data_IF_139676550847
#
_entry.id   IF_139676550847
#
_cell.length_a   1.000
_cell.length_b   1.000
_cell.length_c   1.000
_cell.angle_alpha   90.00
_cell.angle_beta   90.00
_cell.angle_gamma   90.00
#
_symmetry.space_group_name_H-M   'P 1'
#
loop_
_entity.id
_entity.type
_entity.pdbx_description
1 polymer ?
#
# COMPACT_ATOMS: atom_id res chain seq x y z
N UNK A 1 -21.44 68.98 28.06
CA UNK A 1 -20.27 69.18 26.97
C UNK A 1 -20.50 67.68 26.53
N UNK A 2 -20.19 67.20 25.25
CA UNK A 2 -19.93 65.96 24.75
C UNK A 2 -18.76 65.66 24.71
N UNK A 3 -17.75 64.37 25.08
CA UNK A 3 -18.30 62.74 24.20
C UNK A 3 -17.09 62.03 25.15
N UNK A 4 -17.55 60.71 24.95
CA UNK A 4 -17.94 59.84 23.97
C UNK A 4 -18.16 58.30 24.90
N UNK A 5 -18.72 57.58 24.12
CA UNK A 5 -18.65 55.90 24.11
C UNK A 5 -17.24 55.24 24.08
N UNK A 6 -17.21 53.92 24.73
CA UNK A 6 -16.09 53.20 24.20
C UNK A 6 -16.13 51.72 24.71
N UNK A 7 -16.28 50.91 23.71
CA UNK A 7 -16.79 49.45 24.06
C UNK A 7 -15.42 48.67 24.35
N UNK A 8 -15.46 47.96 25.33
CA UNK A 8 -14.42 46.93 25.55
C UNK A 8 -14.74 45.40 25.40
N UNK A 9 -14.38 45.71 24.08
CA UNK A 9 -14.56 44.10 23.47
C UNK A 9 -13.38 43.39 24.15
N UNK A 10 -13.15 42.10 24.43
CA UNK A 10 -12.13 41.39 25.35
C UNK A 10 -11.94 40.60 23.87
N UNK A 11 -10.71 40.40 23.90
CA UNK A 11 -10.04 39.79 22.34
C UNK A 11 -9.69 38.39 22.98
N UNK A 12 -10.67 37.58 22.33
CA UNK A 12 -10.32 35.90 22.10
C UNK A 12 -10.00 35.87 20.59
N UNK A 13 -8.44 35.93 20.93
CA UNK A 13 -7.69 35.79 18.91
C UNK A 13 -6.54 35.04 19.64
N UNK A 14 -6.21 33.88 18.72
CA UNK A 14 -4.83 33.29 18.70
C UNK A 14 -4.41 31.90 19.38
N UNK A 15 -5.56 31.25 19.60
CA UNK A 15 -4.76 29.68 20.02
C UNK A 15 -4.72 28.72 18.64
N UNK A 16 -4.75 29.13 17.32
CA UNK A 16 -4.96 28.15 16.24
C UNK A 16 -3.94 28.32 15.72
N UNK A 17 -2.82 27.77 16.17
CA UNK A 17 -1.39 27.50 15.67
C UNK A 17 -1.09 26.65 15.70
N UNK A 18 -0.84 25.42 14.87
CA UNK A 18 0.13 24.48 14.21
C UNK A 18 -0.92 22.85 14.61
N UNK A 19 -2.28 23.05 13.91
CA UNK A 19 -1.65 21.79 13.30
C UNK A 19 -0.63 21.83 12.28
N UNK A 20 0.15 21.49 12.09
CA UNK A 20 1.27 21.39 11.09
C UNK A 20 1.41 19.93 10.53
N UNK A 21 0.77 19.49 9.28
CA UNK A 21 0.44 18.72 8.80
C UNK A 21 2.09 17.92 8.64
N UNK A 22 2.07 17.03 9.19
CA UNK A 22 3.23 16.09 9.05
C UNK A 22 3.46 15.58 7.48
N UNK A 23 4.13 16.15 6.97
CA UNK A 23 5.02 15.98 5.55
C UNK A 23 5.92 15.01 5.45
N UNK A 24 5.91 13.96 4.95
CA UNK A 24 6.65 13.00 4.93
C UNK A 24 7.57 13.03 2.87
N UNK A 25 8.19 12.19 2.68
CA UNK A 25 8.26 11.57 1.52
C UNK A 25 7.56 10.76 0.81
N UNK A 26 7.09 11.01 -0.12
CA UNK A 26 6.22 10.05 -0.65
C UNK A 26 6.94 9.57 -1.90
N UNK A 27 6.80 8.44 -2.12
CA UNK A 27 7.60 7.41 -2.95
C UNK A 27 6.42 6.93 -4.28
N UNK A 28 6.81 7.51 -5.33
CA UNK A 28 6.03 6.96 -6.88
C UNK A 28 6.37 5.17 -6.85
N UNK A 29 5.66 4.57 -7.14
CA UNK A 29 6.01 3.00 -8.16
C UNK A 29 5.73 2.62 -9.40
N UNK A 30 5.85 1.70 -9.72
CA UNK A 30 5.01 1.39 -11.24
C UNK A 30 5.19 -0.18 -10.89
N UNK A 31 4.19 -0.67 -11.19
CA UNK A 31 4.17 -2.01 -11.76
C UNK A 31 4.92 -2.58 -13.45
N UNK A 32 5.90 -2.85 -13.14
CA UNK A 32 6.90 -3.08 -13.75
C UNK A 32 6.81 -4.71 -14.43
N UNK A 33 5.98 -5.53 -14.41
CA UNK A 33 5.79 -6.95 -14.95
C UNK A 33 5.20 -7.63 -13.50
N UNK A 34 4.73 -8.96 -14.14
CA UNK A 34 3.81 -9.67 -13.58
C UNK A 34 4.68 -11.32 -13.98
N UNK A 35 5.35 -12.05 -13.23
CA UNK A 35 5.60 -12.94 -13.65
C UNK A 35 4.37 -14.58 -13.44
N UNK A 36 3.88 -15.25 -14.13
CA UNK A 36 2.95 -16.22 -13.78
C UNK A 36 3.44 -17.42 -14.30
N UNK A 37 2.51 -18.88 -13.50
CA UNK A 37 2.81 -20.25 -13.99
C UNK A 37 2.71 -20.66 -14.98
N UNK A 38 3.38 -21.42 -15.55
CA UNK A 38 2.70 -21.78 -17.30
C UNK A 38 1.40 -21.93 -17.37
N UNK A 39 1.27 -22.83 -16.96
CA UNK A 39 -0.71 -23.20 -16.31
C UNK A 39 -1.31 -22.17 -16.45
N UNK A 40 -1.04 -21.41 -16.03
CA UNK A 40 -1.81 -19.83 -15.87
C UNK A 40 -1.91 -18.89 -17.24
N UNK A 41 -0.51 -18.96 -17.99
CA UNK A 41 -0.90 -18.43 -19.06
C UNK A 41 -1.58 -18.87 -19.82
N UNK A 42 -1.05 -20.81 -19.59
CA UNK A 42 -2.28 -21.02 -20.78
C UNK A 42 -3.39 -21.35 -20.83
N UNK A 43 -3.56 -21.02 -19.43
CA UNK A 43 -5.80 -21.26 -19.56
C UNK A 43 -6.37 -19.48 -18.77
N UNK A 44 -5.30 -18.42 -18.86
CA UNK A 44 -6.26 -17.29 -18.25
C UNK A 44 -5.56 -16.25 -19.91
N UNK A 45 -4.84 -16.34 -20.45
CA UNK A 45 -4.18 -15.98 -21.92
C UNK A 45 -3.24 -14.91 -21.36
N UNK A 46 -2.97 -14.14 -22.12
CA UNK A 46 -2.06 -12.75 -22.04
C UNK A 46 -2.57 -11.90 -21.06
N UNK A 47 -1.63 -10.85 -20.21
CA UNK A 47 -2.36 -10.10 -19.58
C UNK A 47 -2.21 -8.58 -19.77
N UNK A 48 -2.62 -7.57 -19.02
CA UNK A 48 -2.73 -6.09 -19.26
C UNK A 48 -2.31 -5.32 -18.10
N UNK A 49 -1.52 -4.27 -18.37
CA UNK A 49 -0.79 -3.31 -17.20
C UNK A 49 -1.60 -2.15 -17.70
N UNK A 50 -1.72 -1.54 -16.91
CA UNK A 50 -2.61 -0.16 -17.00
C UNK A 50 -2.30 0.73 -15.37
N UNK A 51 -2.21 2.10 -15.94
CA UNK A 51 -2.17 3.04 -14.17
C UNK A 51 -3.04 3.84 -14.60
N UNK A 52 -4.40 4.13 -13.21
CA UNK A 52 -4.91 5.08 -13.18
C UNK A 52 -4.35 6.09 -11.76
N UNK A 53 -4.54 7.19 -11.94
CA UNK A 53 -4.43 7.98 -11.29
C UNK A 53 -5.60 8.78 -10.08
N UNK A 54 -5.58 8.69 -8.60
CA UNK A 54 -6.49 8.35 -8.14
C UNK A 54 -6.50 9.33 -7.21
N UNK A 55 -7.87 9.55 -6.14
CA UNK A 55 -7.37 10.72 -4.85
C UNK A 55 -7.00 9.90 -3.92
N UNK A 56 -6.57 8.31 -4.02
CA UNK A 56 -5.58 7.87 -3.23
C UNK A 56 -4.15 7.70 -3.82
N UNK A 57 -3.83 8.64 -4.89
CA UNK A 57 -2.43 8.09 -4.98
C UNK A 57 -2.60 7.09 -6.66
N UNK A 58 -1.29 6.93 -7.25
CA UNK A 58 -1.49 6.40 -8.10
C UNK A 58 -1.65 4.69 -7.77
N UNK A 59 -2.67 4.06 -8.70
CA UNK A 59 -3.10 3.01 -8.89
C UNK A 59 -2.80 1.84 -10.14
N UNK A 60 -1.90 0.87 -9.71
CA UNK A 60 -2.04 -0.06 -10.86
C UNK A 60 -2.61 -1.40 -11.16
N UNK A 61 -2.83 -1.26 -12.03
CA UNK A 61 -3.62 -2.62 -12.77
C UNK A 61 -3.45 -3.42 -13.19
N UNK A 62 -3.38 -4.43 -13.10
CA UNK A 62 -3.06 -6.56 -13.64
C UNK A 62 -4.53 -6.88 -14.08
N UNK A 63 -4.54 -7.54 -15.22
CA UNK A 63 -5.92 -7.86 -15.39
C UNK A 63 -5.21 -9.32 -16.70
N UNK A 64 -6.33 -10.52 -16.24
CA UNK A 64 -5.96 -11.49 -17.30
C UNK A 64 -7.44 -12.14 -17.22
N UNK A 65 -7.68 -13.24 -18.01
CA UNK A 65 -9.08 -14.03 -17.98
C UNK A 65 -9.13 -14.82 -16.44
N UNK A 66 -8.28 -14.70 -15.12
CA UNK A 66 -8.86 -15.60 -13.99
C UNK A 66 -9.58 -13.92 -13.01
N UNK A 67 -8.53 -13.08 -12.94
CA UNK A 67 -9.05 -11.52 -12.17
C UNK A 67 -8.32 -10.06 -12.62
N UNK A 68 -9.29 -9.25 -12.18
CA UNK A 68 -8.50 -7.76 -12.29
C UNK A 68 -7.82 -7.50 -11.05
N UNK A 69 -6.77 -7.27 -11.00
CA UNK A 69 -6.14 -6.66 -9.30
C UNK A 69 -5.39 -5.40 -9.55
N UNK A 70 -6.18 -4.07 -8.53
CA UNK A 70 -5.69 -3.25 -8.40
C UNK A 70 -4.60 -3.13 -7.25
N UNK A 71 -3.38 -2.32 -7.16
CA UNK A 71 -2.47 -2.02 -6.25
C UNK A 71 -2.35 -0.55 -6.40
N UNK A 72 -2.34 -0.25 -4.59
CA UNK A 72 -1.78 0.94 -4.66
C UNK A 72 -0.60 0.73 -3.70
N UNK A 73 0.27 1.30 -3.52
CA UNK A 73 1.51 1.18 -2.46
C UNK A 73 1.52 3.09 -1.77
N UNK A 74 1.42 2.44 -0.41
CA UNK A 74 1.57 3.75 0.39
C UNK A 74 2.00 3.74 1.53
N UNK A 75 3.71 3.69 0.88
CA UNK A 75 4.64 3.24 2.24
C UNK A 75 4.34 3.14 4.14
N UNK A 76 4.73 2.32 5.12
CA UNK A 76 5.05 1.19 4.88
C UNK A 76 3.48 0.08 4.13
N UNK A 77 2.74 0.33 3.52
CA UNK A 77 1.43 -1.03 3.26
C UNK A 77 1.49 -0.80 1.89
N UNK A 78 0.68 -1.70 1.54
CA UNK A 78 0.43 -2.08 0.07
C UNK A 78 -1.43 -2.56 0.19
N UNK A 79 -2.03 -1.59 -0.34
CA UNK A 79 -3.43 -1.97 -1.06
C UNK A 79 -3.74 -2.97 -2.00
N UNK A 80 -4.00 -3.94 -2.18
CA UNK A 80 -4.24 -4.49 -2.43
C UNK A 80 -5.99 -5.35 -2.93
N UNK A 81 -6.53 -4.97 -4.15
CA UNK A 81 -7.89 -4.91 -4.42
C UNK A 81 -8.13 -5.79 -5.51
N UNK A 82 -8.68 -6.87 -5.61
CA UNK A 82 -8.86 -8.00 -6.91
C UNK A 82 -10.58 -8.16 -6.77
N UNK A 83 -10.47 -8.50 -7.94
CA UNK A 83 -11.86 -9.08 -8.35
C UNK A 83 -11.76 -10.11 -9.44
N UNK A 84 -13.33 -10.71 -9.12
CA UNK A 84 -12.78 -12.51 -9.74
C UNK A 84 -13.11 -12.33 -11.56
N UNK A 85 -13.01 -12.79 -12.31
CA UNK A 85 -13.68 -12.82 -13.73
C UNK A 85 -14.26 -14.08 -13.90
N UNK A 86 -14.11 -15.12 -12.72
CA UNK A 86 -14.95 -16.35 -12.80
C UNK A 86 -16.51 -16.37 -12.25
N UNK A 87 -17.19 -17.39 -12.37
CA UNK A 87 -18.39 -17.93 -11.89
C UNK A 87 -17.95 -18.31 -10.50
N UNK A 88 -16.85 -18.09 -9.75
CA UNK A 88 -16.86 -19.06 -8.33
C UNK A 88 -15.85 -18.21 -7.72
N UNK A 89 -15.86 -18.13 -6.98
CA UNK A 89 -14.72 -17.53 -5.47
C UNK A 89 -13.45 -18.09 -5.91
N UNK A 90 -12.46 -17.55 -5.53
CA UNK A 90 -11.21 -17.78 -5.68
C UNK A 90 -10.50 -17.45 -4.72
N UNK A 91 -9.54 -18.15 -4.09
CA UNK A 91 -8.42 -18.19 -2.68
C UNK A 91 -7.02 -17.92 -3.17
N UNK A 92 -6.56 -16.61 -2.26
CA UNK A 92 -5.50 -16.02 -2.01
C UNK A 92 -4.81 -16.69 -1.10
N UNK A 93 -3.18 -17.28 -0.99
CA UNK A 93 -3.12 -18.03 0.24
C UNK A 93 -1.89 -16.89 0.37
N UNK A 94 -1.99 -15.88 1.42
CA UNK A 94 -1.19 -14.74 1.51
C UNK A 94 -0.24 -14.96 2.78
N UNK A 95 -0.04 -16.54 3.62
CA UNK A 95 0.46 -16.76 4.50
C UNK A 95 1.77 -17.63 3.56
N UNK A 96 1.17 -18.07 2.55
CA UNK A 96 2.06 -18.60 1.67
C UNK A 96 2.68 -18.20 0.52
N UNK A 97 2.32 -16.68 0.38
CA UNK A 97 2.87 -15.42 -0.41
C UNK A 97 4.06 -15.05 -0.08
N UNK A 98 5.46 -14.37 -0.71
CA UNK A 98 6.47 -13.96 -0.58
C UNK A 98 6.43 -12.28 -0.54
N UNK A 99 6.76 -11.61 0.22
CA UNK A 99 6.97 -10.02 0.00
C UNK A 99 8.63 -10.05 -0.01
N UNK A 100 8.95 -9.47 -1.30
CA UNK A 100 10.94 -9.45 -1.18
C UNK A 100 11.02 -7.71 -1.54
N UNK A 101 11.63 -7.41 -0.59
CA UNK A 101 12.24 -5.73 0.23
C UNK A 101 13.05 -5.59 -0.88
N UNK A 102 13.07 -4.44 -1.08
CA UNK A 102 14.16 -3.61 -1.96
C UNK A 102 15.55 -4.01 -1.69
N UNK A 103 15.60 -4.64 -0.58
CA UNK A 103 17.87 -5.34 -0.53
C UNK A 103 17.53 -6.63 -0.65
N UNK A 104 16.63 -7.14 -1.69
CA UNK A 104 16.52 -8.78 -2.03
C UNK A 104 15.99 -9.82 -1.05
N UNK A 105 15.93 -9.08 0.42
CA UNK A 105 15.41 -9.89 1.88
C UNK A 105 14.13 -10.62 1.35
N UNK A 106 13.73 -11.74 1.76
CA UNK A 106 12.61 -12.32 1.55
C UNK A 106 11.59 -12.03 2.62
N UNK A 107 10.25 -11.84 2.87
CA UNK A 107 9.44 -11.86 3.76
C UNK A 107 8.17 -12.56 3.89
N UNK A 108 7.75 -13.05 4.99
CA UNK A 108 6.25 -12.91 4.94
C UNK A 108 5.16 -12.23 4.80
N UNK A 109 3.85 -12.08 3.71
CA UNK A 109 3.03 -11.03 4.07
C UNK A 109 2.14 -11.22 5.34
N UNK A 110 1.86 -10.15 5.89
CA UNK A 110 0.69 -10.00 6.71
C UNK A 110 -0.42 -9.06 6.29
N UNK A 111 -1.63 -9.24 6.88
CA UNK A 111 -2.54 -8.07 7.11
C UNK A 111 -2.96 -7.17 7.77
N UNK A 112 -2.92 -5.57 7.23
CA UNK A 112 -2.93 -4.18 8.53
C UNK A 112 -3.91 -4.64 9.23
N UNK A 113 -5.00 -5.20 9.55
CA UNK A 113 -5.75 -5.59 10.00
C UNK A 113 -5.37 -6.64 11.38
N UNK A 114 -4.70 -7.42 11.07
CA UNK A 114 -4.22 -8.18 12.46
C UNK A 114 -3.17 -6.99 13.39
N UNK A 115 -3.24 -7.46 14.61
CA UNK A 115 -2.45 -7.03 15.68
C UNK A 115 -1.40 -6.84 15.17
N UNK A 116 0.03 -6.11 16.19
CA UNK A 116 1.31 -6.30 15.88
C UNK A 116 1.95 -7.30 17.13
N UNK A 117 1.10 -7.83 17.85
CA UNK A 117 1.18 -9.09 18.58
C UNK A 117 0.85 -10.37 17.89
N UNK A 118 0.02 -10.08 16.80
CA UNK A 118 -0.72 -11.67 15.79
C UNK A 118 -0.07 -11.77 14.55
N UNK A 119 1.24 -10.73 14.65
CA UNK A 119 2.34 -10.37 13.48
C UNK A 119 2.86 -11.98 12.90
N UNK A 120 3.24 -12.66 14.01
CA UNK A 120 3.90 -14.31 13.80
C UNK A 120 2.73 -15.32 13.35
N UNK A 121 1.13 -14.99 13.83
CA UNK A 121 0.04 -15.98 13.80
C UNK A 121 -0.05 -16.13 12.32
N UNK A 122 -0.81 -16.97 11.94
CA UNK A 122 -1.30 -17.90 10.32
C UNK A 122 -2.16 -16.89 10.12
N UNK A 123 -2.26 -15.96 8.76
CA UNK A 123 -2.75 -15.29 8.26
C UNK A 123 -4.20 -15.83 7.43
N UNK A 124 -5.26 -16.08 7.91
CA UNK A 124 -6.17 -16.13 6.85
C UNK A 124 -6.32 -15.80 5.39
N UNK A 125 -6.40 -17.02 4.18
CA UNK A 125 -6.43 -16.72 3.19
C UNK A 125 -7.60 -15.40 2.18
N UNK A 126 -7.07 -14.73 1.81
CA UNK A 126 -8.06 -13.85 0.89
C UNK A 126 -9.06 -14.49 0.11
N UNK A 127 -10.22 -14.25 0.47
CA UNK A 127 -11.78 -15.10 -0.35
C UNK A 127 -11.84 -13.76 -1.21
N UNK A 128 -11.62 -14.11 -2.67
CA UNK A 128 -12.05 -13.53 -3.66
C UNK A 128 -13.46 -14.01 -4.47
N UNK A 129 -14.49 -12.70 -4.49
CA UNK A 129 -15.97 -13.21 -4.70
C UNK A 129 -16.53 -13.70 -5.78
N UNK A 130 -17.41 -14.10 -6.40
CA UNK A 130 -18.23 -14.95 -7.31
C UNK A 130 -18.11 -13.67 -8.49
N UNK A 131 -17.70 -13.47 -9.81
CA UNK A 131 -18.23 -12.81 -11.09
C UNK A 131 -19.84 -12.76 -10.87
N UNK A 132 -20.10 -14.26 -10.65
CA UNK A 132 -22.09 -14.18 -11.24
C UNK A 132 -22.81 -13.55 -10.83
N UNK A 133 -23.74 -12.56 -11.20
CA UNK A 133 -24.23 -11.55 -10.68
C UNK A 133 -25.46 -12.78 -10.21
N UNK A 134 -25.69 -13.47 -9.83
CA UNK A 134 -27.20 -14.04 -9.20
C UNK A 134 -26.55 -14.66 -7.80
N UNK A 135 -25.35 -14.48 -7.84
CA UNK A 135 -24.21 -14.66 -6.79
C UNK A 135 -24.26 -13.82 -5.02
N UNK A 136 -23.93 -12.09 -5.90
CA UNK A 136 -23.90 -10.83 -5.49
C UNK A 136 -24.43 -9.64 -6.53
N UNK A 137 -25.54 -9.18 -6.23
CA UNK A 137 -25.78 -7.75 -6.30
C UNK A 137 -25.17 -6.60 -6.42
N UNK A 138 -24.25 -6.91 -5.41
CA UNK A 138 -22.94 -5.39 -4.93
C UNK A 138 -21.47 -6.01 -5.36
N UNK A 139 -20.88 -4.96 -6.63
CA UNK A 139 -19.77 -5.64 -7.20
C UNK A 139 -18.53 -5.66 -6.42
N UNK A 140 -18.64 -7.19 -6.09
CA UNK A 140 -17.75 -7.78 -4.85
C UNK A 140 -16.13 -8.12 -5.59
N UNK A 141 -15.33 -6.98 -5.31
CA UNK A 141 -13.88 -7.15 -5.12
C UNK A 141 -13.56 -7.29 -3.08
N UNK A 142 -12.50 -8.24 -3.25
CA UNK A 142 -11.65 -7.80 -2.32
C UNK A 142 -10.82 -7.39 -1.99
N UNK A 143 -10.66 -6.61 -0.94
CA UNK A 143 -9.68 -5.44 -0.47
C UNK A 143 -9.29 -6.06 1.02
N UNK A 144 -7.36 -5.84 1.01
CA UNK A 144 -6.88 -6.09 2.23
C UNK A 144 -5.75 -5.06 2.36
N UNK A 145 -5.32 -4.64 3.05
CA UNK A 145 -4.02 -3.74 3.28
C UNK A 145 -2.40 -5.03 3.38
N UNK A 146 -1.95 -4.99 3.01
CA UNK A 146 -0.72 -5.78 3.10
C UNK A 146 0.49 -5.36 3.60
N UNK A 147 1.25 -5.78 4.27
CA UNK A 147 2.37 -5.54 5.17
C UNK A 147 4.16 -6.88 5.31
N UNK A 148 5.02 -6.41 4.91
CA UNK A 148 5.86 -7.13 5.33
C UNK A 148 6.15 -7.68 6.64
N UNK A 149 5.91 -8.52 7.23
CA UNK A 149 5.78 -9.07 8.28
C UNK A 149 7.35 -8.68 9.36
N UNK A 150 8.98 -8.36 8.68
CA UNK A 150 9.89 -7.87 9.24
C UNK A 150 9.72 -6.45 9.36
N UNK A 151 8.87 -5.71 8.75
CA UNK A 151 8.66 -4.49 8.93
C UNK A 151 7.27 -3.93 10.13
N UNK A 152 7.24 -5.39 10.69
CA UNK A 152 6.55 -4.97 12.31
C UNK A 152 7.03 -5.10 13.18
N UNK A 153 7.52 -4.39 14.44
CA UNK A 153 7.94 -4.65 15.49
C UNK A 153 6.85 -4.35 16.59
N UNK A 154 7.33 -5.48 17.89
CA UNK A 154 6.15 -5.62 18.80
C UNK A 154 6.89 -5.71 20.01
N UNK A 155 7.23 -5.36 21.19
CA UNK A 155 7.65 -5.59 22.41
C UNK A 155 6.73 -5.50 23.37
N UNK A 156 6.53 -6.48 24.09
CA UNK A 156 5.70 -6.55 24.77
C UNK A 156 5.98 -5.89 26.54
N UNK A 157 5.24 -4.96 27.19
CA UNK A 157 5.39 -4.42 28.30
C UNK A 157 5.31 -6.02 29.42
N UNK A 158 6.33 -5.58 30.77
CA UNK A 158 6.29 -6.77 31.52
C UNK A 158 4.57 -7.42 32.18
N UNK A 159 4.16 -8.23 31.77
CA UNK A 159 2.49 -8.90 32.25
C UNK A 159 1.76 -8.58 30.88
N UNK A 160 0.53 -9.80 31.31
CA UNK A 160 -0.08 -9.93 30.25
C UNK A 160 -0.63 -9.07 29.75
N UNK A 161 -0.04 -9.11 27.87
CA UNK A 161 -0.87 -8.98 26.99
C UNK A 161 -0.40 -6.85 25.99
N UNK A 162 -0.49 -6.56 26.94
CA UNK A 162 0.04 -5.16 26.66
C UNK A 162 1.15 -5.11 26.11
N UNK A 163 1.64 -4.13 25.20
CA UNK A 163 2.90 -3.86 24.49
C UNK A 163 3.09 -2.32 23.50
N UNK A 164 3.85 -2.04 22.88
CA UNK A 164 4.21 -1.38 22.05
C UNK A 164 4.26 -2.17 20.68
N UNK A 165 3.89 -1.46 19.45
CA UNK A 165 4.05 -1.65 18.37
C UNK A 165 4.27 -1.17 17.70
N UNK A 166 5.02 -1.54 16.24
CA UNK A 166 5.35 -0.41 15.42
C UNK A 166 5.17 -0.48 13.58
N UNK A 167 5.46 -0.10 13.03
CA UNK A 167 5.26 -0.28 11.48
C UNK A 167 6.50 0.30 10.83
N UNK A 168 7.99 -0.29 10.79
CA UNK A 168 8.86 0.01 9.73
C UNK A 168 8.84 0.79 8.06
N UNK A 169 9.20 1.28 7.61
CA UNK A 169 9.12 1.61 6.36
C UNK A 169 9.74 0.77 5.38
N UNK A 170 9.23 0.42 3.91
CA UNK A 170 10.04 -0.13 3.12
C UNK A 170 10.64 0.10 2.18
N UNK A 171 10.63 1.98 2.52
CA UNK A 171 11.34 2.35 1.56
C UNK A 171 11.96 3.69 2.76
N UNK A 172 13.07 3.45 2.69
CA UNK A 172 13.75 4.81 4.15
C UNK A 172 14.52 5.54 3.43
N UNK A 173 14.69 6.89 3.36
CA UNK A 173 13.75 7.40 4.65
C UNK A 173 12.34 8.03 4.34
N UNK A 174 11.76 8.58 5.14
CA UNK A 174 10.23 9.37 4.79
C UNK A 174 9.66 10.41 5.52
N UNK A 175 11.02 10.29 6.61
CA UNK A 175 11.07 12.12 7.23
C UNK A 175 11.06 13.06 6.75
N UNK A 176 10.53 14.52 7.24
CA UNK A 176 10.41 15.78 6.58
C UNK A 176 11.72 16.23 6.19
N UNK A 177 12.69 15.97 6.83
CA UNK A 177 13.97 16.48 6.66
C UNK A 177 14.92 15.57 6.01
N UNK A 178 14.15 14.47 5.30
CA UNK A 178 15.10 13.55 4.57
C UNK A 178 16.23 13.65 3.68
N UNK A 179 17.93 13.32 3.99
CA UNK A 179 18.91 13.63 3.46
C UNK A 179 18.24 13.16 2.00
N UNK A 180 18.37 13.94 0.59
CA UNK A 180 17.97 13.82 -0.47
C UNK A 180 19.00 13.22 -1.47
N UNK A 181 20.23 12.41 -0.70
CA UNK A 181 20.68 11.77 -1.69
C UNK A 181 20.94 10.04 -1.09
N UNK A 182 19.98 9.82 0.18
CA UNK A 182 19.44 8.97 0.58
C UNK A 182 18.06 8.69 0.00
N UNK A 183 16.93 9.44 0.03
CA UNK A 183 16.05 9.22 -1.16
C UNK A 183 16.20 9.29 -2.41
N UNK A 184 16.96 9.33 -3.30
CA UNK A 184 17.37 9.38 -4.49
C UNK A 184 17.94 7.93 -4.46
N UNK A 185 18.79 7.32 -3.65
CA UNK A 185 18.92 6.10 -4.03
C UNK A 185 18.24 5.07 -3.57
N UNK A 186 16.50 5.36 -3.37
CA UNK A 186 15.74 4.62 -3.42
C UNK A 186 15.30 4.62 -5.45
N UNK A 187 15.32 5.26 -5.69
CA UNK A 187 14.67 4.98 -7.21
C UNK A 187 16.18 3.93 -8.47
N UNK A 188 15.02 3.39 -8.98
CA UNK A 188 15.54 1.94 -9.38
C UNK A 188 15.47 0.95 -9.00
N UNK A 189 15.26 0.96 -7.19
CA UNK A 189 15.39 -0.09 -6.70
C UNK A 189 14.03 -0.97 -6.86
N UNK A 190 14.14 -2.27 -6.81
CA UNK A 190 12.52 -2.90 -6.63
C UNK A 190 12.30 -3.56 -5.90
N UNK A 191 10.86 -3.78 -5.38
CA UNK A 191 10.27 -5.27 -4.56
C UNK A 191 9.63 -6.02 -5.22
N UNK A 192 9.20 -7.02 -5.01
CA UNK A 192 8.08 -7.68 -5.57
C UNK A 192 6.98 -8.58 -4.52
N UNK A 193 5.67 -9.03 -5.16
CA UNK A 193 4.60 -9.59 -3.99
C UNK A 193 4.27 -10.64 -4.49
N UNK A 194 4.97 -11.96 -4.53
CA UNK A 194 4.43 -13.15 -4.86
C UNK A 194 2.72 -13.64 -4.24
N UNK A 195 2.16 -13.95 -4.95
CA UNK A 195 0.82 -14.46 -4.70
C UNK A 195 0.47 -15.99 -4.73
N UNK A 196 0.13 -17.49 -4.06
CA UNK A 196 -0.36 -18.09 -4.61
C UNK A 196 -1.71 -18.02 -4.44
N UNK A 197 -2.50 -18.71 -5.97
CA UNK A 197 -4.31 -18.05 -6.21
C UNK A 197 -4.40 -19.44 -6.53
N UNK A 198 -5.24 -19.92 -5.46
CA UNK A 198 -6.40 -21.04 -5.78
C UNK A 198 -7.44 -20.94 -6.50
N UNK A 199 -7.87 -21.91 -7.19
CA UNK A 199 -9.14 -21.92 -8.22
C UNK A 199 -9.18 -23.64 -8.70
N UNK A 200 -10.42 -23.71 -8.06
CA UNK A 200 -10.87 -24.83 -8.86
C UNK A 200 -10.37 -25.79 -9.72
N UNK A 201 -8.97 -25.51 -10.15
CA UNK A 201 -7.99 -25.99 -11.15
C UNK A 201 -6.55 -26.62 -10.48
N UNK A 202 -6.69 -26.24 -9.68
CA UNK A 202 -5.11 -25.65 -8.60
C UNK A 202 -4.69 -24.59 -8.01
N UNK A 203 -3.23 -24.24 -7.93
CA UNK A 203 -2.73 -23.07 -7.35
C UNK A 203 -1.90 -22.80 -8.40
N UNK A 204 -1.76 -21.16 -9.02
CA UNK A 204 -0.85 -21.07 -9.69
C UNK A 204 -0.39 -19.76 -8.96
N UNK A 205 1.24 -19.24 -8.83
CA UNK A 205 1.79 -18.08 -8.65
C UNK A 205 1.51 -17.34 -9.30
N UNK A 206 1.13 -16.10 -8.78
CA UNK A 206 1.67 -14.72 -9.60
C UNK A 206 2.70 -13.37 -8.76
N UNK A 207 3.93 -13.56 -9.50
CA UNK A 207 5.00 -12.26 -8.87
C UNK A 207 4.62 -11.10 -9.47
N UNK A 208 4.20 -10.11 -8.79
CA UNK A 208 4.50 -8.42 -9.17
C UNK A 208 5.48 -8.39 -9.32
N UNK A 209 6.10 -7.23 -9.70
CA UNK A 209 7.65 -6.58 -9.68
C UNK A 209 7.26 -4.81 -9.69
N UNK A 210 7.84 -4.17 -8.52
CA UNK A 210 7.10 -3.12 -8.54
C UNK A 210 9.27 -2.25 -8.64
N UNK A 211 8.83 -1.46 -9.02
CA UNK A 211 9.79 -0.39 -9.45
C UNK A 211 9.50 1.07 -8.98
N UNK A 212 10.71 1.46 -7.89
CA UNK A 212 10.73 2.66 -7.50
C UNK A 212 11.25 3.77 -8.55
N UNK A 213 10.19 4.66 -9.17
CA UNK A 213 10.36 5.25 -9.97
C UNK A 213 11.07 7.14 -10.01
N UNK A 214 9.64 7.10 -9.12
CA UNK A 214 10.22 8.45 -8.28
C UNK A 214 9.43 9.17 -6.50
N UNK A 215 10.32 10.34 -6.31
CA UNK A 215 9.83 10.18 -4.87
C UNK A 215 9.51 11.80 -4.90
N UNK A 216 8.72 12.77 -4.03
CA UNK A 216 8.23 13.74 -3.88
C UNK A 216 8.98 14.06 -2.16
N UNK A 217 10.20 14.75 -1.94
CA UNK A 217 10.62 15.09 -0.64
C UNK A 217 9.86 16.65 -0.11
N UNK A 218 8.97 16.50 0.38
CA UNK A 218 8.67 18.17 1.16
C UNK A 218 9.89 19.24 1.82
N UNK A 219 9.39 20.43 1.33
CA UNK A 219 10.36 21.52 1.99
C UNK A 219 10.06 22.22 3.21
N UNK A 220 10.56 22.59 3.82
CA UNK A 220 10.42 23.08 5.19
C UNK A 220 9.67 24.69 4.61
N UNK A 221 9.60 25.43 3.61
CA UNK A 221 8.88 26.48 3.28
C UNK A 221 7.48 26.08 2.61
N UNK A 222 7.01 24.84 2.39
CA UNK A 222 6.32 24.34 1.51
C UNK A 222 6.47 24.02 -0.05
N UNK A 223 7.59 24.45 -0.36
CA UNK A 223 8.01 24.28 -1.83
C UNK A 223 8.79 22.57 -2.22
N UNK A 224 7.84 21.50 -2.52
CA UNK A 224 7.75 20.23 -2.62
C UNK A 224 9.14 20.14 -3.95
N UNK A 225 10.75 18.92 -3.38
CA UNK A 225 11.22 18.81 -4.41
C UNK A 225 11.43 17.34 -4.79
N UNK A 226 10.66 17.28 -6.62
CA UNK A 226 10.45 16.34 -7.13
C UNK A 226 12.10 15.41 -7.20
N UNK A 227 11.84 13.97 -7.38
CA UNK A 227 13.14 13.74 -7.74
C UNK A 227 12.67 12.13 -8.54
N UNK A 228 12.92 12.24 -9.77
CA UNK A 228 12.64 10.56 -10.69
C UNK A 228 11.50 11.33 -11.37
N UNK A 229 10.62 9.91 -11.73
CA UNK A 229 9.20 10.23 -12.29
C UNK A 229 8.16 9.92 -11.14
N UNK A 230 7.53 11.25 -10.68
CA UNK A 230 6.18 11.14 -9.95
C UNK A 230 5.38 12.37 -10.85
N UNK A 231 3.67 11.75 -10.31
CA UNK A 231 2.87 12.53 -11.51
C UNK A 231 2.37 14.12 -10.47
N UNK A 232 2.25 15.00 -11.82
CA UNK A 232 1.84 15.61 -11.55
C UNK A 232 0.71 16.36 -10.71
N UNK A 233 0.68 17.52 -9.82
CA UNK A 233 -0.27 17.56 -9.29
C UNK A 233 -1.39 18.58 -9.81
N UNK A 234 -2.75 17.88 -10.38
CA UNK A 234 -3.49 19.08 -11.34
C UNK A 234 -3.50 20.25 -10.38
#
# INVERSE_FOLDING_TARGET
>A
MRIANGLVVLSVAGLLAGCGAFQSVSYNTELQSVERSERAVEQYGEYTLAREETEDGPRHIYEDGLLRIGWFFDNPTMRLEMESKMAYSVRVWLDKGEFRLPSGRRDRLVRGDMSYRERNDAVPPLLVPSADPIIEESAPGASVHLLPRSKIDFTAYGGEGDGHGSIEEILEPTESDADSMAVRANLGKRFSVTLPIETRRGVDNYTFVFEVTGAKIPGGDGDAQVVGEYPAEE
#
